data_IF_941998542048
#
_entry.id   IF_941998542048
#
_cell.length_a   1.000
_cell.length_b   1.000
_cell.length_c   1.000
_cell.angle_alpha   90.00
_cell.angle_beta   90.00
_cell.angle_gamma   90.00
#
_symmetry.space_group_name_H-M   'P 1'
#
loop_
_entity.id
_entity.type
_entity.pdbx_description
1 polymer ?
#
# COMPACT_ATOMS: atom_id res chain seq x y z
N UNK A 1 -28.76 -3.53 39.44
CA UNK A 1 -29.22 -2.93 37.76
C UNK A 1 -28.93 -4.26 36.89
N UNK A 2 -29.60 -4.33 36.41
CA UNK A 2 -29.73 -5.95 35.16
C UNK A 2 -28.72 -5.34 34.56
N UNK A 3 -27.67 -6.42 34.67
CA UNK A 3 -26.76 -6.14 33.27
C UNK A 3 -26.99 -6.89 31.86
N UNK A 4 -27.29 -6.20 30.81
CA UNK A 4 -27.36 -6.65 29.97
C UNK A 4 -26.49 -6.08 28.32
N UNK A 5 -26.43 -7.19 27.07
CA UNK A 5 -25.57 -6.71 26.35
C UNK A 5 -26.07 -5.97 25.70
N UNK A 6 -24.81 -5.09 25.05
CA UNK A 6 -25.10 -3.78 24.37
C UNK A 6 -25.67 -3.75 23.03
N UNK A 7 -25.87 -3.22 21.97
CA UNK A 7 -26.57 -3.14 20.82
C UNK A 7 -25.71 -3.92 20.36
N UNK A 8 -24.48 -3.77 19.88
CA UNK A 8 -22.98 -3.91 19.20
C UNK A 8 -22.92 -5.44 19.88
N UNK A 9 -22.76 -5.34 20.70
CA UNK A 9 -22.57 -6.95 21.68
C UNK A 9 -23.59 -8.16 20.89
N UNK A 10 -24.92 -7.81 21.74
CA UNK A 10 -26.24 -8.40 20.73
C UNK A 10 -25.86 -8.31 19.22
N UNK A 11 -25.56 -7.84 18.43
CA UNK A 11 -25.43 -8.01 16.95
C UNK A 11 -24.29 -8.86 16.60
N UNK A 12 -23.08 -8.91 17.17
CA UNK A 12 -22.00 -9.34 17.33
C UNK A 12 -22.10 -11.17 17.49
N UNK A 13 -23.26 -11.37 18.45
CA UNK A 13 -23.53 -12.84 19.10
C UNK A 13 -24.58 -13.19 17.72
N UNK A 14 -25.26 -12.54 17.14
CA UNK A 14 -26.50 -12.92 16.21
C UNK A 14 -25.88 -13.60 15.21
N UNK A 15 -25.08 -12.50 14.62
CA UNK A 15 -24.10 -12.95 13.82
C UNK A 15 -22.34 -14.04 13.90
N UNK A 16 -22.44 -14.62 15.02
CA UNK A 16 -21.37 -15.34 15.75
C UNK A 16 -22.35 -17.05 15.40
N UNK A 17 -23.90 -16.57 16.30
CA UNK A 17 -24.24 -17.69 15.95
C UNK A 17 -24.86 -18.21 14.67
N UNK A 18 -25.00 -17.96 14.21
CA UNK A 18 -25.28 -18.08 12.99
C UNK A 18 -24.40 -18.37 11.59
N UNK A 19 -23.25 -18.03 12.08
CA UNK A 19 -21.76 -18.89 11.71
C UNK A 19 -21.50 -19.86 11.89
N UNK A 20 -22.03 -20.41 13.12
CA UNK A 20 -21.72 -21.40 13.68
C UNK A 20 -22.70 -22.66 13.47
N UNK A 21 -23.59 -22.17 12.73
CA UNK A 21 -24.70 -23.32 12.14
C UNK A 21 -23.73 -24.07 10.82
N UNK A 22 -23.09 -23.40 10.41
CA UNK A 22 -22.31 -24.16 9.13
C UNK A 22 -20.89 -24.43 9.36
N UNK A 23 -20.71 -24.87 10.71
CA UNK A 23 -19.49 -25.79 11.08
C UNK A 23 -19.93 -26.86 12.09
N UNK A 24 -19.34 -28.22 11.32
CA UNK A 24 -19.22 -29.15 12.26
C UNK A 24 -18.41 -28.89 13.68
N UNK A 25 -17.40 -28.97 13.62
CA UNK A 25 -16.67 -28.42 14.94
C UNK A 25 -16.44 -27.20 15.39
N UNK A 26 -16.73 -26.49 16.43
CA UNK A 26 -16.43 -25.56 17.04
C UNK A 26 -15.78 -25.79 18.12
N UNK A 27 -14.55 -24.07 18.25
CA UNK A 27 -13.76 -24.69 19.48
C UNK A 27 -14.66 -23.69 20.42
N UNK A 28 -13.45 -24.04 22.07
CA UNK A 28 -14.11 -24.19 23.32
C UNK A 28 -14.54 -23.06 23.48
N UNK A 29 -14.24 -21.38 23.23
CA UNK A 29 -14.65 -20.57 23.31
C UNK A 29 -16.03 -20.26 22.19
N UNK A 30 -16.25 -20.39 21.12
CA UNK A 30 -17.48 -20.51 20.22
C UNK A 30 -18.43 -21.62 20.98
N UNK A 31 -18.07 -22.90 21.38
CA UNK A 31 -19.09 -23.59 22.26
C UNK A 31 -19.13 -22.96 23.22
N UNK A 32 -18.73 -22.44 24.18
CA UNK A 32 -19.30 -21.45 25.44
C UNK A 32 -20.26 -20.50 24.85
N UNK A 33 -20.32 -19.79 23.95
CA UNK A 33 -20.70 -18.47 23.52
C UNK A 33 -21.80 -19.11 22.97
N UNK A 34 -21.89 -20.14 22.26
CA UNK A 34 -23.57 -21.37 21.67
C UNK A 34 -24.29 -21.39 22.87
N UNK A 35 -23.35 -21.98 23.92
CA UNK A 35 -24.17 -22.88 24.64
C UNK A 35 -24.94 -21.38 26.00
N UNK A 36 -24.28 -20.77 26.06
CA UNK A 36 -24.52 -19.74 26.91
C UNK A 36 -25.89 -18.61 26.01
N UNK A 37 -25.95 -18.61 24.94
CA UNK A 37 -26.61 -17.87 23.91
C UNK A 37 -28.20 -18.70 24.04
N UNK A 38 -28.11 -20.61 24.15
CA UNK A 38 -29.13 -21.00 24.19
C UNK A 38 -29.95 -21.00 25.74
N UNK A 39 -29.36 -20.63 26.58
CA UNK A 39 -29.92 -20.40 27.89
C UNK A 39 -31.06 -19.75 28.02
N UNK A 40 -32.33 -20.23 28.47
CA UNK A 40 -33.52 -19.37 28.26
C UNK A 40 -33.95 -18.32 29.31
N UNK A 41 -33.03 -18.19 30.29
CA UNK A 41 -32.60 -17.06 31.36
C UNK A 41 -30.89 -17.10 31.41
N UNK A 42 -30.74 -15.70 31.40
CA UNK A 42 -29.25 -15.55 31.83
C UNK A 42 -29.10 -14.95 33.04
N UNK A 43 -27.80 -15.16 33.73
CA UNK A 43 -27.83 -14.41 34.97
C UNK A 43 -26.49 -13.54 35.05
N UNK A 44 -26.78 -12.57 35.60
CA UNK A 44 -25.60 -11.45 35.49
C UNK A 44 -24.06 -12.34 35.41
N UNK A 45 -23.96 -13.09 35.76
CA UNK A 45 -22.13 -14.15 35.95
C UNK A 45 -22.46 -14.23 34.22
N UNK A 46 -23.63 -14.75 33.73
CA UNK A 46 -23.37 -15.48 32.30
C UNK A 46 -23.87 -14.12 31.35
N UNK A 47 -23.91 -13.12 31.64
CA UNK A 47 -24.07 -12.13 30.51
C UNK A 47 -22.20 -11.39 30.67
N UNK A 48 -21.96 -11.23 31.88
CA UNK A 48 -20.34 -11.17 32.37
C UNK A 48 -19.51 -12.05 31.18
N UNK A 49 -19.58 -12.91 31.49
CA UNK A 49 -18.63 -14.05 30.90
C UNK A 49 -18.72 -13.95 29.21
N UNK A 50 -20.74 -13.63 29.08
CA UNK A 50 -20.60 -13.89 27.20
C UNK A 50 -19.96 -12.26 26.59
N UNK A 51 -20.04 -11.24 27.35
CA UNK A 51 -19.42 -9.88 27.23
C UNK A 51 -17.63 -10.05 26.70
N UNK A 52 -17.23 -10.73 27.80
CA UNK A 52 -15.66 -10.85 27.91
C UNK A 52 -15.37 -11.73 26.89
N UNK A 53 -16.49 -13.20 26.47
CA UNK A 53 -16.27 -13.79 24.75
C UNK A 53 -16.43 -13.08 23.94
N UNK A 54 -16.91 -12.05 23.75
CA UNK A 54 -17.24 -11.42 22.77
C UNK A 54 -16.39 -10.37 22.45
N UNK A 55 -16.06 -9.56 23.68
CA UNK A 55 -15.01 -9.01 23.27
C UNK A 55 -13.73 -9.44 22.72
N UNK A 56 -13.14 -10.69 23.23
CA UNK A 56 -12.41 -11.07 22.25
C UNK A 56 -12.16 -11.56 20.81
N UNK A 57 -13.52 -12.00 20.98
CA UNK A 57 -13.92 -12.10 19.04
C UNK A 57 -13.95 -11.19 18.37
N UNK A 58 -14.41 -9.38 19.09
CA UNK A 58 -14.09 -8.73 18.45
C UNK A 58 -12.84 -8.01 18.24
N UNK A 59 -12.49 -8.31 19.30
CA UNK A 59 -10.79 -8.32 19.32
C UNK A 59 -9.80 -8.68 18.31
N UNK A 60 -10.34 -9.97 17.93
CA UNK A 60 -9.82 -10.98 16.67
C UNK A 60 -10.04 -10.39 15.48
N UNK A 61 -11.47 -9.85 15.17
CA UNK A 61 -11.97 -9.58 13.84
C UNK A 61 -11.38 -8.23 13.74
N UNK A 62 -11.02 -7.07 14.64
CA UNK A 62 -10.26 -6.14 13.85
C UNK A 62 -9.11 -6.21 14.21
N UNK A 63 -8.27 -7.18 14.71
CA UNK A 63 -6.76 -7.22 14.35
C UNK A 63 -6.55 -8.02 13.01
N UNK A 64 -7.61 -9.01 12.47
CA UNK A 64 -7.44 -9.26 10.99
C UNK A 64 -8.04 -8.08 10.03
N UNK A 65 -8.92 -7.27 10.65
CA UNK A 65 -9.26 -6.41 9.79
C UNK A 65 -8.20 -5.02 9.00
N UNK A 66 -7.20 -5.06 10.75
CA UNK A 66 -6.17 -3.88 10.71
C UNK A 66 -5.20 -4.54 9.35
N UNK A 67 -5.28 -5.83 10.17
CA UNK A 67 -3.81 -6.74 9.03
C UNK A 67 -4.00 -6.69 7.58
N UNK A 68 -5.10 -6.51 7.09
CA UNK A 68 -5.46 -6.45 5.73
C UNK A 68 -5.27 -5.32 5.06
N UNK A 69 -6.25 -4.62 5.88
CA UNK A 69 -5.70 -2.90 5.06
C UNK A 69 -4.72 -2.84 4.96
N UNK A 70 -3.58 -2.91 6.34
CA UNK A 70 -2.28 -2.74 6.32
C UNK A 70 -1.33 -3.72 4.96
N UNK A 71 -1.93 -4.67 4.80
CA UNK A 71 -1.50 -5.17 3.56
C UNK A 71 -2.20 -4.76 2.09
N UNK A 72 -3.27 -4.40 2.24
CA UNK A 72 -3.99 -3.47 1.04
C UNK A 72 -2.87 -2.52 0.55
N UNK A 73 -2.29 -1.22 1.57
CA UNK A 73 -1.89 -0.14 2.05
C UNK A 73 -0.27 -0.73 1.05
N UNK A 74 0.36 -1.60 2.11
CA UNK A 74 2.00 -1.65 1.15
C UNK A 74 1.61 -1.88 -0.38
N UNK A 75 0.48 -2.78 -0.72
CA UNK A 75 0.23 -3.07 -2.46
C UNK A 75 0.10 -1.71 -2.87
N UNK A 76 -0.66 -1.03 -2.49
CA UNK A 76 -0.82 0.29 -3.05
C UNK A 76 0.63 0.69 -3.39
N UNK A 77 1.38 1.52 -2.58
CA UNK A 77 2.57 1.66 -2.51
C UNK A 77 3.54 1.13 -3.01
N UNK A 78 3.67 -0.52 -2.91
CA UNK A 78 4.68 -1.09 -3.88
C UNK A 78 3.94 -0.64 -5.55
N UNK A 79 2.48 -0.65 -6.14
CA UNK A 79 2.10 -0.71 -7.42
C UNK A 79 2.48 1.32 -7.67
N UNK A 80 2.25 2.04 -6.97
CA UNK A 80 2.63 3.40 -7.13
C UNK A 80 4.20 3.76 -7.45
N UNK A 81 5.19 3.13 -6.75
CA UNK A 81 6.53 3.06 -7.28
C UNK A 81 6.78 2.50 -8.42
N UNK A 82 5.99 1.53 -8.79
CA UNK A 82 6.22 0.83 -10.22
C UNK A 82 5.70 1.84 -11.41
N UNK A 83 4.44 2.37 -10.88
CA UNK A 83 3.87 3.33 -11.77
C UNK A 83 5.37 4.85 -12.09
N UNK A 84 5.43 4.92 -11.02
CA UNK A 84 6.58 6.50 -10.72
C UNK A 84 7.68 5.68 -11.65
N UNK A 85 8.41 4.70 -11.92
CA UNK A 85 9.43 4.10 -11.86
C UNK A 85 8.91 4.03 -13.90
N UNK A 86 7.83 3.24 -14.35
CA UNK A 86 7.26 3.23 -15.78
C UNK A 86 7.09 4.43 -15.99
N UNK A 87 6.39 5.19 -15.52
CA UNK A 87 6.35 7.08 -16.08
C UNK A 87 7.69 7.81 -16.55
N UNK A 88 8.36 7.29 -15.80
CA UNK A 88 9.76 8.35 -15.65
C UNK A 88 10.34 7.73 -16.92
N UNK A 89 10.82 5.92 -17.39
CA UNK A 89 11.17 5.33 -18.37
C UNK A 89 10.59 6.15 -19.67
N UNK A 90 9.28 6.17 -19.22
CA UNK A 90 8.32 6.90 -20.85
C UNK A 90 9.10 7.87 -21.18
N UNK A 91 9.01 9.21 -19.73
CA UNK A 91 9.29 10.53 -20.07
C UNK A 91 10.85 10.01 -20.74
N UNK A 92 11.58 10.09 -20.05
CA UNK A 92 13.25 9.51 -21.03
C UNK A 92 12.83 9.00 -22.10
N UNK A 93 12.44 8.23 -22.38
CA UNK A 93 12.43 7.52 -24.21
C UNK A 93 11.43 8.50 -24.73
N UNK A 94 10.59 9.63 -24.49
CA UNK A 94 10.25 10.78 -25.87
C UNK A 94 11.24 11.59 -25.87
N UNK A 95 11.50 12.18 -24.69
CA UNK A 95 12.77 13.28 -24.58
C UNK A 95 14.01 12.91 -25.48
N UNK A 96 14.41 11.45 -25.62
CA UNK A 96 15.57 10.91 -25.76
C UNK A 96 15.34 10.87 -27.98
N UNK A 97 14.04 10.52 -28.51
CA UNK A 97 13.49 10.68 -29.63
C UNK A 97 13.35 12.04 -29.78
N UNK A 98 13.00 13.39 -29.10
CA UNK A 98 12.95 14.48 -29.47
C UNK A 98 13.91 14.85 -29.46
N UNK A 99 15.07 14.95 -29.05
CA UNK A 99 16.38 15.43 -28.53
C UNK A 99 17.31 14.90 -29.99
N UNK A 100 16.73 13.62 -30.19
CA UNK A 100 17.33 12.80 -31.70
C UNK A 100 17.26 13.32 -33.27
N UNK A 101 15.41 13.70 -33.09
CA UNK A 101 14.85 14.88 -33.85
C UNK A 101 15.39 16.18 -34.36
N UNK A 102 16.10 16.69 -33.15
CA UNK A 102 16.84 17.66 -33.08
C UNK A 102 18.61 18.12 -33.62
N UNK A 103 18.65 16.63 -34.17
CA UNK A 103 20.17 16.62 -34.94
C UNK A 103 20.06 16.82 -36.39
N UNK A 104 21.32 17.53 -36.87
CA UNK A 104 21.19 18.03 -37.85
C UNK A 104 21.33 16.80 -38.90
N UNK A 105 20.49 16.64 -39.79
CA UNK A 105 20.38 15.42 -41.11
C UNK A 105 21.63 15.22 -41.42
N UNK A 106 22.64 15.96 -41.71
CA UNK A 106 23.69 15.74 -42.03
C UNK A 106 24.73 15.68 -41.11
N UNK A 107 24.56 15.85 -39.85
CA UNK A 107 25.62 14.75 -38.93
C UNK A 107 25.36 13.91 -38.07
N UNK A 108 26.06 12.86 -38.35
CA UNK A 108 25.55 11.27 -37.55
C UNK A 108 26.00 11.50 -36.36
N UNK A 109 27.08 12.70 -35.60
CA UNK A 109 27.24 12.55 -34.33
C UNK A 109 26.91 13.86 -33.52
N UNK A 110 26.72 13.61 -32.12
CA UNK A 110 26.40 14.59 -31.30
C UNK A 110 27.61 14.33 -29.88
N UNK A 111 28.20 15.05 -29.59
CA UNK A 111 28.81 15.17 -27.71
C UNK A 111 27.97 14.68 -27.22
N UNK A 112 28.34 13.95 -26.25
CA UNK A 112 27.65 13.38 -25.21
C UNK A 112 26.87 14.81 -24.52
N UNK A 113 27.76 16.30 -24.08
CA UNK A 113 27.34 17.23 -23.57
C UNK A 113 26.35 18.12 -24.22
N UNK A 114 26.48 18.03 -25.62
CA UNK A 114 25.74 18.62 -26.28
C UNK A 114 24.43 17.75 -26.37
N UNK A 115 24.08 16.80 -26.68
CA UNK A 115 22.99 15.64 -26.30
C UNK A 115 22.09 16.07 -25.12
N UNK A 116 22.77 16.15 -23.68
CA UNK A 116 22.18 16.40 -22.67
C UNK A 116 21.60 17.57 -22.26
N UNK A 117 22.37 18.24 -22.95
CA UNK A 117 22.51 19.62 -23.20
C UNK A 117 20.37 19.56 -23.96
N UNK A 118 20.33 19.48 -25.24
CA UNK A 118 19.02 19.02 -25.66
C UNK A 118 18.03 18.04 -24.91
N UNK A 119 18.65 17.53 -23.88
CA UNK A 119 17.60 16.68 -23.09
C UNK A 119 16.70 17.68 -22.17
N UNK A 120 17.88 18.56 -21.03
CA UNK A 120 17.80 19.35 -20.55
C UNK A 120 16.62 20.76 -21.00
N UNK A 121 16.67 20.63 -21.95
CA UNK A 121 15.69 21.97 -23.31
C UNK A 121 14.11 21.50 -23.38
N UNK A 122 14.30 19.83 -23.04
CA UNK A 122 13.05 19.54 -23.01
C UNK A 122 11.57 19.71 -21.92
N UNK A 123 10.51 20.23 -22.28
CA UNK A 123 9.92 20.44 -21.54
C UNK A 123 8.92 18.94 -21.07
N UNK A 124 9.20 17.67 -21.47
CA UNK A 124 8.55 16.84 -21.11
C UNK A 124 9.77 16.21 -19.79
N UNK A 125 10.59 16.45 -19.25
CA UNK A 125 11.23 16.36 -18.50
C UNK A 125 10.77 17.24 -17.07
N UNK A 126 10.61 16.66 -16.35
CA UNK A 126 9.90 17.57 -14.51
C UNK A 126 11.55 17.86 -13.95
N UNK A 127 11.48 18.40 -13.49
CA UNK A 127 12.44 19.16 -12.62
C UNK A 127 13.50 18.14 -11.88
N UNK A 128 12.99 17.59 -11.31
CA UNK A 128 13.57 16.27 -10.44
C UNK A 128 14.92 15.46 -11.60
N UNK A 129 13.68 15.54 -13.14
CA UNK A 129 14.63 14.09 -13.77
C UNK A 129 15.75 15.55 -14.30
N UNK A 130 15.22 16.54 -14.81
CA UNK A 130 16.06 17.56 -14.79
C UNK A 130 17.64 17.75 -14.08
N UNK A 131 17.51 17.72 -12.53
CA UNK A 131 18.31 18.06 -11.72
C UNK A 131 19.21 16.70 -12.04
N UNK A 132 18.71 15.74 -12.21
CA UNK A 132 19.16 14.17 -12.11
C UNK A 132 19.95 13.93 -13.07
N UNK A 133 19.99 15.02 -14.58
CA UNK A 133 20.44 14.84 -16.24
C UNK A 133 21.36 16.00 -15.64
N UNK A 134 21.49 17.00 -15.15
CA UNK A 134 22.34 18.08 -14.88
C UNK A 134 23.39 17.50 -14.54
N UNK A 135 23.18 16.65 -13.62
CA UNK A 135 24.52 16.03 -12.74
C UNK A 135 25.64 15.34 -13.61
N UNK A 136 25.00 14.69 -14.63
CA UNK A 136 26.19 14.59 -15.68
C UNK A 136 27.09 14.93 -16.71
N UNK A 137 26.36 16.69 -16.77
CA UNK A 137 27.46 18.08 -17.41
C UNK A 137 28.40 18.10 -15.75
N UNK A 138 28.06 18.21 -14.91
CA UNK A 138 28.94 18.37 -13.83
C UNK A 138 30.29 17.78 -13.74
N UNK A 139 30.16 16.39 -13.77
CA UNK A 139 31.27 15.30 -13.54
C UNK A 139 32.40 14.92 -15.15
N UNK A 140 31.84 16.06 -16.11
CA UNK A 140 32.97 16.16 -16.83
C UNK A 140 33.86 17.10 -16.65
N UNK A 141 33.51 18.03 -15.72
CA UNK A 141 34.48 19.20 -14.90
C UNK A 141 35.87 18.57 -14.65
N UNK A 142 35.46 17.30 -13.66
CA UNK A 142 36.59 16.92 -12.74
C UNK A 142 37.59 15.88 -13.45
N UNK A 143 37.17 15.81 -14.52
CA UNK A 143 38.35 14.85 -15.15
C UNK A 143 39.27 15.59 -16.68
N UNK A 144 39.49 16.62 -15.83
CA UNK A 144 40.42 17.83 -17.00
C UNK A 144 42.00 17.45 -17.18
N UNK A 145 42.26 17.20 -18.42
CA UNK A 145 43.64 16.70 -18.52
C UNK A 145 44.65 16.94 -17.63
N UNK A 146 45.62 16.12 -17.21
CA UNK A 146 46.59 16.55 -16.12
C UNK A 146 47.89 17.11 -17.42
N UNK A 147 47.39 18.63 -17.19
CA UNK A 147 48.66 19.58 -17.55
C UNK A 147 50.20 19.12 -17.65
N UNK A 148 50.84 18.40 -18.50
CA UNK A 148 52.04 18.16 -18.83
C UNK A 148 52.86 19.36 -18.67
#
# INVERSE_FOLDING_TARGET
MSVALTINESKLLAKLIDSFKDKDKLNDEHTLIKALSKKSSLSDSDVSKLRLLLGFEQAKITARETKKKAKLALQMHENEKKQVIENRYRRFGLVVIESLKKLPDNKATISLSDFLNLMLADENLNEKDKEWVSGFLQNDVMNGDPKD
#
